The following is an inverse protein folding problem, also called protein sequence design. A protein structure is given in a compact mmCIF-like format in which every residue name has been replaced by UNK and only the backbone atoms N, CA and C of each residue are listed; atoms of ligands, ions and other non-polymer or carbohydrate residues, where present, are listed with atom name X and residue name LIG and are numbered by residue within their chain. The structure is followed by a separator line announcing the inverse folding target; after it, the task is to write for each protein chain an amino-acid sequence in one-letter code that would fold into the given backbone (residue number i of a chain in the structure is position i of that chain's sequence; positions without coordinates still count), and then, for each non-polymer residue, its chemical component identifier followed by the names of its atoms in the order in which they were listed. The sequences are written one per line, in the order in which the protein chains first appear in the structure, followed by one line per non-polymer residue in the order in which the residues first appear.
data_IF_683573980156
#
_entry.id   IF_683573980156
#
_cell.length_a   1.000
_cell.length_b   1.000
_cell.length_c   1.000
_cell.angle_alpha   90.00
_cell.angle_beta   90.00
_cell.angle_gamma   90.00
#
_symmetry.space_group_name_H-M   'P 1'
#
loop_
_entity.id
_entity.type
_entity.pdbx_description
1 polymer ?
#
# COMPACT_ATOMS: atom_id res chain seq x y z
N UNK A 1 4.49 19.98 10.25
CA UNK A 1 4.09 19.86 11.24
C UNK A 1 2.71 19.55 12.20
N UNK A 2 2.43 18.49 13.12
CA UNK A 2 0.98 19.27 13.83
C UNK A 2 1.20 18.85 15.11
N UNK A 3 0.48 19.25 15.89
CA UNK A 3 0.04 19.41 17.16
C UNK A 3 -0.88 17.73 17.69
N UNK A 4 0.09 17.32 18.65
CA UNK A 4 -0.82 15.50 19.03
C UNK A 4 -0.46 15.78 20.60
N UNK A 5 -1.60 14.84 21.14
CA UNK A 5 -1.73 15.73 22.40
C UNK A 5 -1.09 16.72 23.18
N UNK A 6 -1.05 17.82 22.60
CA UNK A 6 -0.27 18.78 22.96
C UNK A 6 1.01 18.66 22.96
N UNK A 7 1.78 17.73 22.42
CA UNK A 7 3.69 18.20 21.59
C UNK A 7 3.30 18.38 20.01
N UNK A 8 4.60 19.05 19.68
CA UNK A 8 5.10 19.63 18.39
C UNK A 8 5.19 18.17 17.62
N UNK A 9 4.63 17.66 16.82
CA UNK A 9 5.21 16.17 15.79
C UNK A 9 5.31 16.65 14.85
N UNK A 10 7.11 16.36 14.11
CA UNK A 10 6.73 16.21 12.41
C UNK A 10 6.35 14.87 12.36
N UNK A 11 5.54 14.91 11.33
CA UNK A 11 5.18 14.30 10.48
C UNK A 11 5.52 14.11 9.05
N UNK A 12 5.98 12.85 7.89
CA UNK A 12 6.20 12.56 6.84
C UNK A 12 5.49 11.41 6.29
N UNK A 13 5.17 11.83 5.08
CA UNK A 13 4.06 10.95 4.34
C UNK A 13 4.66 10.78 2.76
N UNK A 14 4.92 9.36 2.25
CA UNK A 14 5.36 9.59 0.84
C UNK A 14 4.37 8.24 0.28
N UNK A 15 3.80 8.86 -0.67
CA UNK A 15 2.89 7.56 -1.37
C UNK A 15 3.85 6.53 -2.16
N UNK A 16 3.23 5.69 -1.89
CA UNK A 16 3.67 4.25 -3.31
C UNK A 16 2.79 4.21 -4.13
N UNK A 17 2.79 4.85 -5.02
CA UNK A 17 2.31 4.74 -6.59
C UNK A 17 2.36 3.38 -7.10
N UNK A 18 1.50 2.79 -8.03
CA UNK A 18 1.85 1.23 -9.29
C UNK A 18 2.60 2.56 -10.21
N UNK A 19 4.21 1.93 -10.28
CA UNK A 19 4.59 2.58 -11.61
C UNK A 19 4.72 1.64 -12.66
N UNK A 20 4.93 1.88 -13.85
CA UNK A 20 4.78 1.26 -14.81
C UNK A 20 6.24 0.23 -15.04
N UNK A 21 5.75 -1.18 -15.69
CA UNK A 21 7.08 -1.86 -15.50
C UNK A 21 7.30 -2.39 -14.03
N UNK A 22 6.39 -2.33 -12.90
CA UNK A 22 6.60 -2.74 -11.29
C UNK A 22 6.11 -4.26 -11.10
N UNK A 23 7.00 -5.23 -10.41
CA UNK A 23 6.17 -6.49 -10.76
C UNK A 23 4.94 -6.44 -9.45
N UNK A 24 4.74 -5.33 -8.79
CA UNK A 24 3.59 -5.13 -8.16
C UNK A 24 2.33 -5.69 -8.44
N UNK A 25 1.94 -5.52 -9.83
CA UNK A 25 0.64 -5.78 -10.17
C UNK A 25 0.46 -7.37 -10.35
N UNK A 26 1.83 -8.41 -9.96
CA UNK A 26 1.65 -9.86 -10.30
C UNK A 26 0.76 -10.13 -9.24
N UNK A 27 0.87 -9.47 -7.95
CA UNK A 27 -0.30 -10.00 -7.13
C UNK A 27 -1.31 -8.83 -6.90
N UNK A 28 -1.05 -7.60 -7.11
CA UNK A 28 -1.84 -6.66 -6.70
C UNK A 28 -3.21 -5.94 -7.99
N UNK A 29 -2.79 -6.55 -8.71
CA UNK A 29 -3.56 -6.40 -10.29
C UNK A 29 -4.74 -6.88 -10.32
N UNK A 30 -5.98 -6.26 -11.36
CA UNK A 30 -6.86 -7.05 -12.15
C UNK A 30 -6.84 -8.28 -12.27
N UNK A 31 -5.63 -8.87 -13.16
CA UNK A 31 -5.40 -9.83 -13.48
C UNK A 31 -4.24 -10.40 -13.13
N UNK A 32 -4.72 -11.76 -11.93
CA UNK A 32 -3.51 -12.29 -11.29
C UNK A 32 -3.73 -13.48 -11.61
N UNK A 33 -2.61 -14.61 -11.51
CA UNK A 33 -2.30 -15.92 -11.69
C UNK A 33 -2.79 -16.50 -10.45
N UNK A 34 -4.01 -17.79 -11.39
CA UNK A 34 -4.36 -18.64 -10.59
C UNK A 34 -4.10 -19.30 -9.24
N UNK A 35 -2.35 -19.73 -9.09
CA UNK A 35 -1.84 -19.91 -7.95
C UNK A 35 -1.91 -18.93 -7.21
N UNK A 36 -1.28 -17.51 -7.39
CA UNK A 36 -1.10 -16.38 -6.77
C UNK A 36 -2.80 -16.17 -5.82
N UNK A 37 -3.77 -16.48 -6.74
CA UNK A 37 -4.96 -15.90 -6.44
C UNK A 37 -5.58 -17.03 -5.04
N UNK A 38 -5.48 -17.98 -5.75
CA UNK A 38 -5.73 -18.73 -4.52
C UNK A 38 -4.76 -19.00 -3.23
N UNK A 39 -3.40 -18.85 -3.14
CA UNK A 39 -2.46 -18.75 -2.24
C UNK A 39 -3.15 -17.26 -1.13
N UNK A 40 -3.23 -16.17 -2.05
CA UNK A 40 -4.16 -15.26 -1.46
C UNK A 40 -5.07 -15.22 -0.34
N UNK A 41 -6.18 -15.91 -1.10
CA UNK A 41 -7.49 -16.49 -0.75
C UNK A 41 -7.36 -17.33 0.74
N UNK A 42 -6.28 -18.25 0.75
CA UNK A 42 -6.10 -19.19 1.86
C UNK A 42 -5.59 -18.42 3.15
N UNK A 43 -4.21 -17.83 2.64
CA UNK A 43 -3.39 -16.79 3.42
C UNK A 43 -4.34 -15.44 4.18
N UNK A 44 -5.01 -14.81 2.96
CA UNK A 44 -5.46 -13.20 3.40
C UNK A 44 -6.69 -13.48 3.19
N UNK A 45 -7.69 -14.29 3.44
CA UNK A 45 -9.14 -14.00 3.36
C UNK A 45 -9.92 -13.20 3.21
N UNK A 46 -9.46 -12.08 4.01
CA UNK A 46 -9.97 -10.70 3.67
C UNK A 46 -8.95 -9.36 3.22
N UNK A 47 -8.25 -10.18 2.48
CA UNK A 47 -7.48 -9.41 1.54
C UNK A 47 -8.28 -7.80 0.69
N UNK A 48 -7.53 -6.77 0.38
CA UNK A 48 -8.60 -6.15 -0.18
C UNK A 48 -7.29 -5.00 -1.27
N UNK A 49 -6.36 -5.99 -0.93
CA UNK A 49 -4.92 -5.41 -1.84
C UNK A 49 -5.12 -5.60 -3.18
N UNK A 50 -6.25 -5.80 -4.14
CA UNK A 50 -6.20 -6.32 -5.32
C UNK A 50 -6.78 -5.26 -5.71
N UNK A 51 -6.90 -5.25 -7.71
CA UNK A 51 -7.74 -4.48 -8.44
C UNK A 51 -6.67 -3.16 -8.82
N UNK A 52 -5.82 -3.68 -8.42
CA UNK A 52 -4.95 -1.97 -8.88
C UNK A 52 -4.40 -2.25 -10.27
N UNK A 53 -4.34 -0.52 -10.52
CA UNK A 53 -3.30 -0.28 -12.18
C UNK A 53 -2.78 0.49 -12.07
N UNK A 54 -1.59 0.16 -13.08
CA UNK A 54 -0.86 1.75 -13.35
C UNK A 54 -1.34 2.98 -13.29
N UNK A 55 -0.52 3.96 -12.30
CA UNK A 55 -0.62 5.46 -12.22
C UNK A 55 -1.60 5.22 -10.44
N UNK A 56 -1.92 4.30 -10.59
CA UNK A 56 -2.76 4.22 -8.74
C UNK A 56 -2.03 4.76 -7.63
N UNK A 57 -2.60 5.07 -6.53
CA UNK A 57 -1.53 5.12 -5.13
C UNK A 57 -2.11 3.65 -4.60
N UNK A 58 -1.22 2.35 -4.14
CA UNK A 58 -1.38 1.64 -3.40
C UNK A 58 -1.75 2.03 -1.54
N UNK A 59 -0.75 3.02 -1.45
CA UNK A 59 -0.68 3.25 -0.05
C UNK A 59 0.24 3.99 0.20
N UNK A 60 0.95 4.01 1.36
CA UNK A 60 2.10 5.26 1.25
C UNK A 60 2.71 4.62 2.69
N UNK A 61 4.14 5.51 2.85
CA UNK A 61 4.85 5.35 3.93
C UNK A 61 4.32 6.42 4.76
N UNK A 62 4.01 6.26 6.55
CA UNK A 62 3.82 7.37 6.99
C UNK A 62 5.63 7.17 8.18
N UNK A 63 5.49 8.70 8.39
CA UNK A 63 6.68 8.66 9.90
C UNK A 63 6.13 9.51 10.40
N UNK A 64 6.60 9.73 11.78
CA UNK A 64 6.41 10.47 13.11
C UNK A 64 7.72 10.75 13.93
N UNK A 65 7.77 11.79 14.18
CA UNK A 65 8.73 12.15 15.17
C UNK A 65 8.46 13.55 16.00
N UNK A 66 8.50 13.03 17.55
CA UNK A 66 8.37 14.23 18.33
C UNK A 66 9.49 14.84 18.75
N UNK A 67 9.17 15.99 18.29
CA UNK A 67 10.06 17.46 18.36
C UNK A 67 9.86 17.87 19.70
#
# INVERSE_FOLDING_TARGET
VVQENGQKTFRYMKAIGIGKGQPCLHCHGTNLNEGVKQKLQELYPNDKATGYTVGQIRGAFSFKKAL
#
